data_IF_549786707286
#
_entry.id   IF_549786707286
#
_cell.length_a   1.000
_cell.length_b   1.000
_cell.length_c   1.000
_cell.angle_alpha   90.00
_cell.angle_beta   90.00
_cell.angle_gamma   90.00
#
_symmetry.space_group_name_H-M   'P 1'
#
loop_
_entity.id
_entity.type
_entity.pdbx_description
1 polymer ?
#
# COMPACT_ATOMS: atom_id res chain seq x y z
N UNK A 1 15.98 21.37 3.40
CA UNK A 1 16.56 21.55 4.67
C UNK A 1 17.75 20.58 4.33
N UNK A 2 19.08 20.66 4.69
CA UNK A 2 20.09 19.58 4.66
C UNK A 2 19.53 18.30 5.57
N UNK A 3 19.42 17.07 4.80
CA UNK A 3 18.93 16.11 5.74
C UNK A 3 19.95 15.26 6.60
N UNK A 4 19.30 14.98 7.71
CA UNK A 4 19.88 14.47 9.07
C UNK A 4 20.58 13.20 8.64
N UNK A 5 21.69 13.50 9.17
CA UNK A 5 22.96 12.01 9.51
C UNK A 5 22.09 11.05 10.78
N UNK A 6 22.44 9.70 10.08
CA UNK A 6 21.82 8.62 11.58
C UNK A 6 22.57 7.17 11.11
N UNK A 7 22.43 6.37 12.08
CA UNK A 7 22.90 5.53 11.89
C UNK A 7 21.87 3.90 12.39
N UNK A 8 21.59 3.38 11.35
CA UNK A 8 20.72 1.48 11.04
C UNK A 8 21.04 1.25 12.47
N UNK A 9 20.61 1.27 13.80
CA UNK A 9 20.54 0.76 14.99
C UNK A 9 19.75 -0.93 14.84
N UNK A 10 18.67 -0.90 14.14
CA UNK A 10 17.67 -2.36 14.27
C UNK A 10 17.08 -2.11 12.74
N UNK A 11 16.70 -3.36 12.31
CA UNK A 11 15.94 -3.97 11.28
C UNK A 11 15.15 -5.33 11.63
N UNK A 12 14.06 -5.28 11.59
CA UNK A 12 13.42 -6.32 11.20
C UNK A 12 12.57 -6.69 10.25
N UNK A 13 13.12 -7.79 9.57
CA UNK A 13 13.18 -7.99 7.71
C UNK A 13 11.29 -8.33 7.86
N UNK A 14 10.41 -9.19 9.10
CA UNK A 14 10.16 -10.24 8.91
C UNK A 14 8.93 -8.87 8.97
N UNK A 15 8.81 -7.76 9.47
CA UNK A 15 8.24 -7.09 10.21
C UNK A 15 7.87 -5.66 9.09
N UNK A 16 8.89 -5.27 8.14
CA UNK A 16 9.41 -4.70 7.44
C UNK A 16 9.59 -3.01 7.93
N UNK A 17 10.05 -3.05 9.34
CA UNK A 17 10.38 -1.87 9.95
C UNK A 17 12.09 -1.87 10.24
N UNK A 18 12.74 -0.47 10.33
CA UNK A 18 13.65 -0.28 11.29
C UNK A 18 13.44 0.68 12.08
N UNK A 19 15.01 1.18 12.73
CA UNK A 19 15.23 2.11 13.28
C UNK A 19 16.65 2.87 12.95
N UNK A 20 16.59 4.45 12.94
CA UNK A 20 17.78 4.88 12.81
C UNK A 20 17.94 5.94 13.92
N UNK A 21 19.11 5.33 14.64
CA UNK A 21 19.62 6.60 15.83
C UNK A 21 20.11 8.05 15.09
N UNK A 22 19.81 8.69 15.57
CA UNK A 22 20.47 10.13 15.39
C UNK A 22 20.51 11.37 16.70
N UNK A 23 21.11 11.72 16.89
CA UNK A 23 21.14 13.13 17.72
C UNK A 23 19.86 13.98 18.00
N UNK A 24 19.38 14.41 16.71
CA UNK A 24 18.17 15.03 15.77
C UNK A 24 16.69 14.59 16.13
N UNK A 25 16.87 12.95 16.70
CA UNK A 25 15.17 11.78 16.56
C UNK A 25 15.87 11.40 18.21
N UNK A 26 15.82 11.89 18.91
CA UNK A 26 16.46 11.37 20.55
C UNK A 26 15.40 10.37 21.08
N UNK A 27 15.88 8.88 21.18
CA UNK A 27 14.86 8.08 21.44
C UNK A 27 14.74 6.90 19.89
N UNK A 28 15.26 7.52 18.56
CA UNK A 28 15.37 6.43 17.72
C UNK A 28 14.54 7.80 16.73
N UNK A 29 14.55 6.89 14.98
CA UNK A 29 13.70 7.06 14.02
C UNK A 29 13.25 5.98 13.39
N UNK A 30 11.83 6.05 13.57
CA UNK A 30 11.38 4.62 13.14
C UNK A 30 11.42 4.87 11.53
N UNK A 31 11.43 3.30 10.75
CA UNK A 31 11.38 3.64 8.99
C UNK A 31 10.72 2.28 8.93
N UNK A 32 9.91 2.39 7.79
CA UNK A 32 9.30 1.42 7.04
C UNK A 32 9.93 0.91 6.08
N UNK A 33 10.04 -0.55 5.43
CA UNK A 33 10.72 -0.96 4.48
C UNK A 33 11.02 -0.46 2.82
N UNK A 34 9.70 0.52 2.75
CA UNK A 34 9.34 1.40 1.53
C UNK A 34 9.83 2.56 1.31
N UNK A 35 10.10 3.19 3.02
CA UNK A 35 10.57 4.45 2.90
C UNK A 35 11.71 4.96 2.63
N UNK A 36 13.56 3.86 2.24
CA UNK A 36 14.26 4.33 1.91
C UNK A 36 14.14 4.11 0.20
N UNK A 37 14.89 5.21 -0.37
CA UNK A 37 15.22 5.33 -1.65
C UNK A 37 16.98 5.03 -1.42
N UNK A 38 16.96 3.70 -1.42
CA UNK A 38 17.99 2.82 -1.88
C UNK A 38 17.89 1.68 -3.08
N UNK A 39 18.71 1.34 -3.72
CA UNK A 39 18.06 0.72 -4.94
C UNK A 39 17.84 -1.06 -4.53
N UNK A 40 17.87 -1.29 -2.93
CA UNK A 40 17.43 -2.38 -2.62
C UNK A 40 16.19 -2.29 -1.97
N UNK A 41 14.84 -3.10 -2.26
CA UNK A 41 14.05 -2.74 -1.57
C UNK A 41 13.66 -4.09 -0.11
N UNK A 42 14.90 -4.63 -0.14
CA UNK A 42 14.94 -5.24 1.27
C UNK A 42 15.47 -4.37 2.53
N UNK A 43 15.36 -3.23 2.61
CA UNK A 43 15.47 -2.47 3.83
C UNK A 43 16.60 -1.98 3.99
N UNK A 44 16.89 -1.63 5.33
CA UNK A 44 18.39 -0.74 5.59
C UNK A 44 19.64 -1.82 5.87
N UNK A 45 20.66 -1.72 5.83
CA UNK A 45 21.63 -2.85 6.28
C UNK A 45 21.95 -2.13 7.63
N UNK A 46 22.00 -2.92 8.95
CA UNK A 46 22.66 -2.35 9.83
C UNK A 46 24.00 -1.76 10.58
N UNK A 47 23.84 -1.00 11.09
CA UNK A 47 25.04 -0.45 11.46
C UNK A 47 25.57 0.57 10.40
N UNK A 48 25.00 0.26 9.07
CA UNK A 48 25.22 1.34 8.06
C UNK A 48 25.07 2.96 8.70
N UNK A 49 25.25 3.75 7.83
CA UNK A 49 24.96 5.13 8.26
C UNK A 49 24.28 5.09 6.81
N UNK A 50 23.47 6.56 7.24
CA UNK A 50 22.30 7.09 6.61
C UNK A 50 22.06 8.54 5.93
N UNK A 51 22.07 9.12 5.38
CA UNK A 51 20.88 10.52 5.40
C UNK A 51 19.87 9.82 5.71
N UNK A 52 18.96 10.90 6.41
CA UNK A 52 16.80 10.47 6.01
C UNK A 52 16.26 11.89 6.12
N UNK A 53 15.51 12.05 6.17
CA UNK A 53 14.16 12.98 6.42
C UNK A 53 13.44 12.35 7.53
N UNK A 54 12.62 13.85 8.06
CA UNK A 54 11.98 12.78 9.12
C UNK A 54 10.90 13.97 9.73
N UNK A 55 10.04 13.14 10.05
CA UNK A 55 9.06 14.00 10.60
C UNK A 55 8.27 13.28 12.41
N UNK A 56 7.90 14.74 12.99
CA UNK A 56 7.88 14.13 14.34
C UNK A 56 6.18 14.07 14.85
N UNK A 57 5.96 12.79 15.26
CA UNK A 57 4.51 12.55 15.46
C UNK A 57 3.75 13.29 16.76
N UNK A 58 2.48 13.03 16.35
CA UNK A 58 1.33 13.93 16.85
C UNK A 58 1.47 13.43 18.22
N UNK A 59 2.66 13.31 19.53
CA UNK A 59 2.34 12.61 20.93
C UNK A 59 3.32 11.79 21.00
N UNK A 60 3.74 11.12 22.02
CA UNK A 60 4.86 10.31 22.56
C UNK A 60 4.84 8.98 22.40
N UNK A 61 5.86 8.23 21.75
CA UNK A 61 6.08 6.93 21.97
C UNK A 61 4.56 5.88 20.83
N UNK A 62 4.28 7.23 19.74
CA UNK A 62 2.97 6.72 19.18
C UNK A 62 3.24 5.53 17.99
N UNK A 63 4.31 5.69 17.36
CA UNK A 63 4.75 4.37 16.47
C UNK A 63 6.04 3.57 17.16
N UNK A 64 5.13 2.69 17.86
CA UNK A 64 5.87 1.29 18.58
C UNK A 64 7.08 1.90 19.61
N UNK A 65 6.72 2.99 20.60
CA UNK A 65 7.61 3.73 21.40
C UNK A 65 8.78 4.72 21.13
N UNK A 66 8.47 5.51 19.54
CA UNK A 66 9.54 6.00 19.02
C UNK A 66 8.31 7.56 18.39
N UNK A 67 9.19 8.85 18.87
CA UNK A 67 8.50 9.44 18.81
C UNK A 67 8.29 10.70 17.39
N UNK A 68 9.21 9.58 16.50
CA UNK A 68 9.67 10.40 15.16
C UNK A 68 10.08 9.02 14.05
N UNK A 69 9.36 9.64 12.84
CA UNK A 69 9.37 8.57 11.71
C UNK A 69 9.87 9.29 10.29
N UNK A 70 10.66 8.05 9.82
CA UNK A 70 11.76 8.65 8.87
C UNK A 70 10.78 8.67 7.52
N UNK A 71 10.49 9.97 6.61
CA UNK A 71 9.70 9.92 5.32
C UNK A 71 11.33 9.69 4.26
N UNK A 72 12.15 9.96 4.13
CA UNK A 72 13.06 9.41 3.08
C UNK A 72 14.31 8.85 4.29
N UNK A 73 14.93 7.62 3.10
CA UNK A 73 16.61 7.62 3.58
C UNK A 73 17.41 6.84 2.92
N UNK A 74 18.58 7.25 2.55
CA UNK A 74 19.86 6.48 1.47
C UNK A 74 21.08 6.61 2.13
N UNK A 75 22.18 5.15 1.75
CA UNK A 75 23.58 5.52 2.49
C UNK A 75 24.30 6.84 2.38
N UNK A 76 24.90 7.33 2.96
CA UNK A 76 25.57 8.37 2.86
C UNK A 76 27.04 7.68 1.80
N UNK A 77 26.76 8.51 0.83
CA UNK A 77 28.05 8.61 -0.38
C UNK A 77 27.12 7.37 -1.37
N UNK A 78 25.74 7.87 -1.47
CA UNK A 78 24.97 7.59 -2.32
C UNK A 78 24.05 8.35 -2.54
N UNK A 79 23.24 8.47 -3.45
CA UNK A 79 22.77 9.65 -4.23
C UNK A 79 21.29 8.86 -4.18
N UNK A 80 20.43 9.07 -3.44
CA UNK A 80 19.12 9.22 -3.19
C UNK A 80 18.61 8.15 -4.48
N UNK A 81 18.33 6.91 -4.07
CA UNK A 81 17.62 6.15 -5.63
C UNK A 81 16.55 6.95 -6.02
N UNK A 82 16.50 7.78 -6.64
CA UNK A 82 15.08 8.11 -7.27
C UNK A 82 14.84 7.16 -8.88
N UNK A 83 13.80 6.28 -8.54
CA UNK A 83 13.57 5.98 -10.07
C UNK A 83 13.60 6.79 -10.85
N UNK A 84 14.29 6.51 -12.34
CA UNK A 84 14.68 7.45 -13.29
C UNK A 84 12.98 7.71 -13.83
N UNK A 85 12.47 8.91 -13.43
CA UNK A 85 11.28 9.31 -14.45
C UNK A 85 11.92 9.22 -15.65
N UNK A 86 10.87 7.85 -16.36
CA UNK A 86 10.77 7.93 -17.59
C UNK A 86 10.12 9.45 -18.27
N UNK A 87 10.29 9.99 -19.90
CA UNK A 87 10.13 10.83 -19.77
C UNK A 87 8.85 11.31 -19.50
N UNK A 88 8.73 12.13 -19.10
CA UNK A 88 7.31 12.90 -18.21
C UNK A 88 5.77 12.87 -18.98
N UNK A 89 5.19 11.80 -18.70
CA UNK A 89 4.49 11.65 -19.35
C UNK A 89 3.41 12.99 -18.87
N UNK A 90 3.54 13.81 -19.25
CA UNK A 90 2.21 14.84 -19.18
C UNK A 90 1.58 14.47 -18.07
N UNK A 91 1.28 14.74 -16.73
CA UNK A 91 -0.13 13.91 -15.73
C UNK A 91 -0.73 13.44 -16.76
N UNK A 92 -0.73 12.02 -16.61
CA UNK A 92 -1.86 11.70 -17.17
C UNK A 92 -3.32 11.22 -15.95
N UNK A 93 -3.72 12.13 -16.35
CA UNK A 93 -5.17 12.56 -15.53
C UNK A 93 -6.12 12.17 -16.46
N UNK A 94 -6.55 10.51 -16.47
CA UNK A 94 -7.51 9.57 -17.16
C UNK A 94 -8.89 9.96 -16.32
N UNK A 95 -9.47 10.80 -16.88
CA UNK A 95 -10.64 11.39 -17.07
C UNK A 95 -11.29 10.38 -17.65
N UNK A 96 -11.72 9.33 -16.71
CA UNK A 96 -12.71 8.21 -17.83
C UNK A 96 -14.10 8.81 -18.17
N UNK A 97 -14.49 9.49 -19.63
CA UNK A 97 -15.91 9.75 -19.49
C UNK A 97 -16.19 8.29 -20.34
N UNK A 98 -17.18 7.35 -19.49
CA UNK A 98 -17.93 7.09 -20.34
C UNK A 98 -19.09 7.31 -21.26
N UNK A 99 -18.90 7.19 -22.25
CA UNK A 99 -20.00 7.81 -23.56
C UNK A 99 -20.32 5.77 -23.77
N UNK A 100 -21.65 5.94 -23.53
CA UNK A 100 -22.24 4.55 -24.14
C UNK A 100 -22.53 4.84 -26.05
N UNK A 101 -22.33 4.56 -26.87
CA UNK A 101 -22.72 3.84 -28.10
C UNK A 101 -22.60 2.70 -28.86
N UNK A 102 -23.84 2.36 -29.07
CA UNK A 102 -24.61 1.14 -29.62
C UNK A 102 -24.15 1.25 -31.25
N UNK A 103 -22.64 0.83 -31.63
CA UNK A 103 -22.43 0.64 -32.99
C UNK A 103 -20.99 -0.59 -33.05
N UNK A 104 -21.08 -1.05 -33.97
CA UNK A 104 -19.71 -2.17 -34.60
C UNK A 104 -18.89 -1.38 -35.27
N UNK A 105 -17.58 -1.83 -34.89
CA UNK A 105 -16.36 -1.64 -35.69
C UNK A 105 -15.51 -0.08 -36.09
N UNK A 106 -14.46 0.08 -34.78
CA UNK A 106 -13.19 0.54 -35.16
C UNK A 106 -11.69 0.25 -34.50
N UNK A 107 -10.96 -0.67 -35.45
CA UNK A 107 -9.69 -0.91 -34.94
C UNK A 107 -8.78 0.04 -34.10
N UNK A 108 -8.06 -0.65 -33.34
CA UNK A 108 -7.40 -0.23 -31.83
C UNK A 108 -5.65 -0.09 -32.61
N UNK A 109 -5.82 1.14 -32.43
CA UNK A 109 -3.85 1.79 -32.28
C UNK A 109 -3.69 2.24 -31.21
N UNK A 110 -3.22 1.24 -30.06
CA UNK A 110 -2.38 1.54 -28.95
C UNK A 110 -0.96 0.89 -28.67
N UNK A 111 -0.38 1.74 -28.49
CA UNK A 111 1.50 1.74 -28.29
C UNK A 111 1.68 0.64 -27.49
N UNK A 112 2.28 -0.62 -26.87
CA UNK A 112 2.68 -1.44 -25.51
C UNK A 112 3.28 -1.05 -24.47
N UNK A 113 3.17 -0.74 -23.51
CA UNK A 113 3.71 -1.30 -22.18
C UNK A 113 3.91 -2.66 -21.58
N UNK A 114 4.62 -3.61 -22.02
CA UNK A 114 5.17 -4.80 -21.19
C UNK A 114 4.23 -5.66 -22.61
N UNK A 115 4.59 -6.76 -22.98
CA UNK A 115 5.22 -7.81 -23.51
C UNK A 115 3.50 -8.90 -23.32
N UNK A 116 2.50 -8.54 -22.98
CA UNK A 116 1.41 -9.42 -22.91
C UNK A 116 0.01 -8.56 -21.82
N UNK A 117 -0.34 -7.93 -22.40
CA UNK A 117 -1.41 -6.94 -21.94
C UNK A 117 -2.91 -7.72 -21.20
N UNK A 118 -2.42 -7.33 -19.55
CA UNK A 118 -3.30 -8.06 -18.17
C UNK A 118 -4.89 -7.92 -19.13
N UNK A 119 -5.56 -8.99 -18.87
CA UNK A 119 -7.03 -8.50 -18.78
C UNK A 119 -7.52 -7.84 -17.74
N UNK A 120 -8.35 -6.60 -18.12
CA UNK A 120 -9.31 -5.77 -16.45
C UNK A 120 -10.52 -7.03 -16.32
N UNK A 121 -10.11 -7.39 -14.70
CA UNK A 121 -11.32 -8.57 -14.81
C UNK A 121 -12.16 -8.14 -13.70
N UNK A 122 -11.96 -7.18 -12.91
CA UNK A 122 -12.61 -6.44 -12.03
C UNK A 122 -12.20 -4.89 -11.87
N UNK A 123 -13.50 -4.81 -11.84
CA UNK A 123 -13.70 -2.73 -11.09
C UNK A 123 -15.05 -2.63 -9.70
N UNK A 124 -14.10 -2.59 -8.97
CA UNK A 124 -14.94 -2.16 -7.54
C UNK A 124 -14.56 -0.39 -6.92
N UNK A 125 -15.44 0.28 -6.09
CA UNK A 125 -14.89 1.36 -5.88
C UNK A 125 -15.60 1.50 -4.15
N UNK A 126 -14.66 1.63 -3.12
CA UNK A 126 -14.89 1.93 -1.90
C UNK A 126 -15.56 3.76 -1.70
N UNK A 127 -16.53 3.39 -0.23
CA UNK A 127 -16.63 4.73 0.08
C UNK A 127 -16.53 4.82 1.54
N UNK A 128 -16.00 5.59 2.50
CA UNK A 128 -16.15 5.44 3.71
C UNK A 128 -17.41 5.27 4.46
N UNK A 129 -18.77 5.49 4.13
CA UNK A 129 -20.28 5.60 4.44
C UNK A 129 -20.96 4.68 3.51
N UNK A 130 -20.73 4.37 2.27
CA UNK A 130 -21.99 3.13 1.59
C UNK A 130 -20.92 1.80 1.56
N UNK A 131 -19.92 1.94 1.70
CA UNK A 131 -18.83 0.72 1.54
C UNK A 131 -18.50 -0.07 0.09
N UNK A 132 -18.44 -0.98 -0.23
CA UNK A 132 -18.28 -1.37 -1.27
C UNK A 132 -19.70 -1.36 -1.85
N UNK A 133 -19.09 -0.99 -3.63
CA UNK A 133 -19.69 -1.19 -4.85
C UNK A 133 -18.89 -1.59 -5.62
N UNK A 134 -19.43 -2.62 -6.57
CA UNK A 134 -18.76 -3.48 -7.02
C UNK A 134 -19.50 -3.10 -8.66
N UNK A 135 -18.71 -2.55 -9.23
CA UNK A 135 -19.46 -2.42 -10.94
C UNK A 135 -19.02 -3.47 -11.75
N UNK A 136 -17.96 -4.07 -12.09
CA UNK A 136 -17.86 -5.61 -12.88
C UNK A 136 -16.65 -6.16 -12.04
N UNK A 137 -17.13 -7.86 -12.01
CA UNK A 137 -15.68 -9.09 -11.47
C UNK A 137 -16.25 -10.20 -13.08
N UNK A 138 -15.25 -10.38 -13.33
CA UNK A 138 -14.78 -12.11 -13.81
C UNK A 138 -14.31 -12.77 -13.13
N UNK A 139 -13.94 -12.39 -11.88
CA UNK A 139 -13.28 -13.14 -10.95
C UNK A 139 -13.69 -14.15 -9.90
N UNK A 140 -13.59 -14.89 -9.53
CA UNK A 140 -13.87 -16.05 -8.28
C UNK A 140 -14.65 -15.42 -7.77
N UNK A 141 -15.53 -15.59 -6.61
CA UNK A 141 -16.41 -14.74 -5.62
C UNK A 141 -15.52 -14.84 -4.57
N UNK A 142 -14.06 -15.59 -4.25
CA UNK A 142 -12.94 -15.09 -3.09
C UNK A 142 -12.47 -13.77 -3.17
N UNK A 143 -12.72 -13.55 -4.61
CA UNK A 143 -12.32 -11.73 -4.82
C UNK A 143 -12.63 -10.52 -4.52
N UNK A 144 -14.47 -10.76 -5.01
CA UNK A 144 -15.14 -10.13 -4.19
C UNK A 144 -15.27 -10.41 -2.47
N UNK A 145 -15.60 -11.24 -2.08
CA UNK A 145 -15.70 -11.54 -0.50
C UNK A 145 -14.37 -10.92 0.09
N UNK A 146 -13.43 -10.81 -0.14
CA UNK A 146 -11.71 -10.76 0.43
C UNK A 146 -11.91 -9.15 0.21
N UNK A 147 -12.59 -8.24 -0.68
CA UNK A 147 -12.17 -7.02 -0.86
C UNK A 147 -13.57 -6.34 -0.27
N UNK A 148 -14.87 -7.40 0.11
CA UNK A 148 -15.80 -6.93 0.75
C UNK A 148 -15.48 -6.80 2.87
N UNK A 149 -14.10 -7.98 2.80
CA UNK A 149 -14.12 -8.02 4.26
C UNK A 149 -12.70 -6.75 4.62
N UNK A 150 -11.87 -6.58 3.81
CA UNK A 150 -10.96 -5.47 3.75
C UNK A 150 -11.45 -4.17 3.70
N UNK A 151 -12.81 -3.86 2.66
CA UNK A 151 -13.61 -2.64 3.05
C UNK A 151 -14.18 -2.88 4.15
N UNK A 152 -14.78 -3.47 4.64
CA UNK A 152 -15.64 -3.14 5.86
C UNK A 152 -14.69 -2.66 7.12
N UNK A 153 -13.31 -2.67 7.16
CA UNK A 153 -12.36 -2.76 8.05
C UNK A 153 -11.52 -1.54 7.57
N UNK A 154 -11.88 -1.05 6.64
CA UNK A 154 -11.67 0.45 6.12
C UNK A 154 -12.08 1.79 6.76
N UNK A 155 -13.01 0.84 7.86
CA UNK A 155 -13.74 2.16 8.61
C UNK A 155 -13.02 2.47 9.83
N UNK A 156 -12.36 1.40 9.74
CA UNK A 156 -11.61 1.45 11.88
C UNK A 156 -10.37 2.95 11.60
N UNK A 157 -9.88 2.77 12.68
CA UNK A 157 -9.20 3.82 13.04
C UNK A 157 -8.08 4.43 12.27
N UNK A 158 -7.60 5.60 11.47
CA UNK A 158 -6.91 5.60 10.81
C UNK A 158 -5.70 6.69 11.00
N UNK A 159 -4.72 6.92 11.16
CA UNK A 159 -3.75 8.14 11.30
C UNK A 159 -3.34 8.74 10.42
N UNK A 160 -3.02 10.24 10.16
CA UNK A 160 -2.39 10.79 9.07
C UNK A 160 -3.29 11.04 8.17
N UNK A 161 -4.59 11.03 8.19
CA UNK A 161 -5.65 11.33 7.24
C UNK A 161 -6.61 10.50 7.26
N UNK A 162 -8.11 10.77 6.67
CA UNK A 162 -9.35 9.80 6.84
C UNK A 162 -8.89 9.05 5.01
N UNK A 163 -9.21 8.08 4.89
CA UNK A 163 -9.41 7.55 3.61
C UNK A 163 -10.78 7.97 2.90
N UNK A 164 -11.67 8.51 2.24
CA UNK A 164 -12.61 8.79 1.71
C UNK A 164 -13.23 7.63 0.65
N UNK A 165 -12.38 7.51 -0.25
CA UNK A 165 -12.94 6.94 -1.54
C UNK A 165 -11.58 5.53 -1.67
N UNK A 166 -11.88 4.72 -1.89
CA UNK A 166 -10.59 3.81 -3.21
C UNK A 166 -11.20 3.20 -4.12
N UNK A 167 -11.13 3.04 -5.54
CA UNK A 167 -10.92 2.94 -6.87
C UNK A 167 -10.18 1.54 -6.85
N UNK A 168 -10.60 0.32 -6.90
CA UNK A 168 -9.99 -0.95 -7.31
C UNK A 168 -10.22 -1.12 -8.93
N UNK A 169 -9.33 -1.72 -9.33
CA UNK A 169 -9.00 -2.77 -10.66
C UNK A 169 -8.37 -3.45 -10.77
N UNK A 170 -8.68 -4.66 -11.06
CA UNK A 170 -7.68 -5.93 -10.92
C UNK A 170 -7.13 -6.64 -12.52
N UNK A 171 -6.05 -6.52 -12.54
CA UNK A 171 -5.64 -7.24 -13.96
C UNK A 171 -5.43 -8.52 -13.90
N UNK A 172 -5.79 -9.59 -14.73
CA UNK A 172 -5.14 -10.64 -14.87
C UNK A 172 -4.35 -11.14 -16.04
N UNK A 173 -3.46 -12.07 -15.51
CA UNK A 173 -2.24 -12.79 -16.05
C UNK A 173 -2.68 -13.52 -16.85
N UNK A 174 -2.92 -13.95 -18.23
CA UNK A 174 -2.99 -15.54 -18.43
C UNK A 174 -1.87 -16.16 -18.43
N UNK A 175 -0.72 -16.02 -18.69
CA UNK A 175 0.38 -16.44 -18.86
C UNK A 175 1.04 -16.94 -17.77
N UNK A 176 0.38 -16.57 -16.33
CA UNK A 176 1.00 -16.92 -15.03
C UNK A 176 0.13 -16.83 -13.86
N UNK A 177 -1.27 -16.53 -14.35
CA UNK A 177 -2.07 -17.50 -13.32
C UNK A 177 -2.46 -15.99 -12.41
N UNK A 178 -1.49 -14.74 -12.32
CA UNK A 178 -2.15 -13.74 -11.07
C UNK A 178 -2.66 -13.04 -11.62
N UNK A 179 -2.88 -12.19 -10.45
CA UNK A 179 -4.49 -11.64 -10.20
C UNK A 179 -3.54 -10.12 -9.66
N UNK A 180 -3.45 -8.81 -10.12
CA UNK A 180 -2.94 -7.71 -9.89
C UNK A 180 -3.97 -6.73 -9.34
N UNK A 181 -3.73 -6.38 -8.22
CA UNK A 181 -4.71 -5.34 -7.87
C UNK A 181 -3.98 -3.93 -7.80
N UNK A 182 -4.96 -3.08 -8.32
CA UNK A 182 -4.79 -1.25 -8.39
C UNK A 182 -5.60 -1.00 -7.91
N UNK A 183 -4.96 0.25 -6.93
CA UNK A 183 -5.64 0.85 -6.10
C UNK A 183 -5.70 2.38 -6.49
N UNK A 184 -6.70 3.51 -6.22
CA UNK A 184 -5.95 4.68 -6.24
C UNK A 184 -6.81 5.04 -4.89
N UNK A 185 -6.19 5.60 -4.25
CA UNK A 185 -6.44 5.76 -2.51
C UNK A 185 -6.99 7.83 -2.78
N UNK A 186 -7.84 7.78 -1.96
CA UNK A 186 -8.47 9.43 -2.43
C UNK A 186 -8.56 9.81 -0.58
N UNK A 187 -7.36 10.18 -0.21
CA UNK A 187 -7.97 10.77 1.23
C UNK A 187 -8.67 12.17 1.37
N UNK A 188 -9.70 12.44 2.38
CA UNK A 188 -10.56 13.60 2.55
C UNK A 188 -9.46 14.73 2.52
N UNK A 189 -10.07 15.55 2.04
CA UNK A 189 -9.32 17.17 1.38
C UNK A 189 -7.66 17.15 0.77
N UNK A 190 -7.78 15.47 0.38
CA UNK A 190 -6.61 15.62 -0.76
C UNK A 190 -7.16 15.28 -2.28
N UNK A 191 -6.28 15.26 -3.14
CA UNK A 191 -7.02 14.84 -4.25
C UNK A 191 -6.78 13.36 -4.26
N UNK A 192 -7.00 12.12 -5.34
CA UNK A 192 -6.44 10.92 -5.95
C UNK A 192 -4.96 11.12 -6.32
N UNK A 193 -4.73 9.31 -5.69
CA UNK A 193 -3.10 9.42 -5.74
C UNK A 193 -2.82 9.06 -7.28
N UNK A 194 -3.35 8.26 -7.77
CA UNK A 194 -3.92 7.53 -8.84
C UNK A 194 -3.28 5.94 -9.14
N UNK A 195 -3.95 5.24 -9.49
CA UNK A 195 -3.78 4.10 -9.65
C UNK A 195 -2.49 3.46 -9.57
N UNK A 196 -2.49 2.74 -7.94
CA UNK A 196 -0.84 2.13 -7.91
C UNK A 196 -1.11 0.75 -7.13
N UNK A 197 -0.15 0.39 -8.22
CA UNK A 197 0.11 -1.27 -7.62
C UNK A 197 1.05 -1.84 -6.57
N UNK A 198 0.92 -2.62 -5.41
CA UNK A 198 2.00 -3.80 -4.76
C UNK A 198 2.85 -4.56 -5.46
N UNK A 199 3.83 -4.76 -5.10
CA UNK A 199 4.76 -5.75 -5.18
C UNK A 199 4.23 -7.23 -5.19
N UNK A 200 3.00 -7.52 -4.38
CA UNK A 200 2.68 -8.69 -4.34
C UNK A 200 1.10 -9.02 -5.06
N UNK A 201 0.90 -10.24 -5.91
CA UNK A 201 0.08 -10.69 -6.35
C UNK A 201 -0.40 -12.05 -6.07
N UNK A 202 -1.78 -12.46 -5.91
CA UNK A 202 -2.30 -13.48 -5.71
C UNK A 202 -2.97 -14.63 -6.82
N UNK A 203 -2.93 -15.70 -6.52
CA UNK A 203 -3.42 -16.13 -7.71
C UNK A 203 -5.14 -16.41 -8.33
N UNK A 204 -5.31 -16.57 -9.56
CA UNK A 204 -6.60 -16.37 -9.28
C UNK A 204 -7.59 -17.37 -8.71
N UNK A 205 -7.28 -18.63 -8.53
CA UNK A 205 -7.47 -19.88 -7.89
C UNK A 205 -7.24 -20.13 -6.25
N UNK A 206 -6.32 -18.77 -5.82
CA UNK A 206 -6.15 -18.89 -4.24
C UNK A 206 -7.28 -19.01 -3.45
N UNK A 207 -7.44 -19.83 -2.35
CA UNK A 207 -7.98 -19.94 -1.45
C UNK A 207 -8.18 -18.79 -0.54
N UNK A 208 -9.61 -18.37 -0.35
CA UNK A 208 -10.15 -17.32 0.05
C UNK A 208 -9.45 -16.08 1.28
N UNK A 209 -9.01 -17.19 2.19
CA UNK A 209 -8.45 -16.22 3.19
C UNK A 209 -7.00 -16.19 3.02
N UNK A 210 -6.21 -16.50 1.63
CA UNK A 210 -4.66 -16.13 1.05
C UNK A 210 -5.25 -14.93 -0.03
N UNK A 211 -6.38 -14.91 -0.67
CA UNK A 211 -6.99 -13.85 -1.54
C UNK A 211 -7.11 -12.55 -0.10
N UNK A 212 -7.45 -12.83 0.88
CA UNK A 212 -7.34 -11.56 1.81
C UNK A 212 -6.57 -10.77 2.36
N UNK A 213 -5.74 -12.11 2.69
CA UNK A 213 -4.19 -11.68 3.06
C UNK A 213 -3.51 -10.73 1.87
N UNK A 214 -3.79 -11.02 0.71
CA UNK A 214 -3.20 -10.45 -0.13
C UNK A 214 -3.70 -9.05 -0.45
N UNK A 215 -5.17 -9.01 -0.68
CA UNK A 215 -5.55 -8.24 -0.79
C UNK A 215 -5.42 -6.47 0.30
N UNK A 216 -5.26 -6.82 1.65
CA UNK A 216 -5.00 -6.58 3.18
C UNK A 216 -3.80 -5.79 2.57
N UNK A 217 -3.02 -6.76 2.15
CA UNK A 217 -1.50 -6.09 2.25
C UNK A 217 -1.42 -5.47 0.67
N UNK A 218 -1.93 -5.60 -0.26
CA UNK A 218 -1.32 -4.79 -1.33
C UNK A 218 -2.59 -3.64 -0.87
N UNK A 219 -3.89 -3.48 -0.18
CA UNK A 219 -4.81 -1.61 0.13
C UNK A 219 -3.76 -1.22 0.84
N UNK A 220 -3.65 -1.88 2.25
CA UNK A 220 -2.40 -1.52 2.96
C UNK A 220 -1.42 -0.82 2.77
N UNK A 221 -0.21 -1.24 1.70
CA UNK A 221 0.45 -0.68 0.71
C UNK A 221 0.19 0.57 0.25
N UNK A 222 -1.19 0.53 -0.46
CA UNK A 222 -1.37 2.21 -1.29
C UNK A 222 -1.89 3.41 0.04
N UNK A 223 -2.53 2.71 0.54
CA UNK A 223 -3.13 3.57 1.76
C UNK A 223 -1.93 4.60 2.41
N UNK A 224 -0.82 3.48 2.85
CA UNK A 224 0.59 3.91 3.25
C UNK A 224 0.79 5.01 2.53
N UNK A 225 0.88 4.96 1.06
CA UNK A 225 1.51 5.71 -0.37
C UNK A 225 0.66 7.33 0.01
N UNK A 226 -0.45 7.32 0.41
CA UNK A 226 -1.70 8.21 0.51
C UNK A 226 -1.41 9.13 2.13
N UNK A 227 -0.15 8.27 2.50
CA UNK A 227 0.19 9.04 3.49
C UNK A 227 -1.12 8.63 5.28
N UNK A 228 -1.55 7.47 5.24
CA UNK A 228 -2.44 7.57 6.49
C UNK A 228 -1.82 5.60 6.81
N UNK A 229 -2.06 6.28 7.68
CA UNK A 229 -1.75 4.45 8.46
C UNK A 229 -3.10 3.64 8.87
N UNK A 230 -3.12 2.20 8.26
CA UNK A 230 -4.22 1.74 8.48
C UNK A 230 -3.86 0.39 8.55
N UNK A 231 -4.60 -1.10 9.00
CA UNK A 231 -5.62 -0.52 10.00
C UNK A 231 -4.75 0.24 11.63
N UNK A 232 -4.98 0.43 12.41
CA UNK A 232 -4.57 0.97 13.74
C UNK A 232 -5.55 -0.50 15.29
N UNK A 233 -5.09 -0.89 15.78
CA UNK A 233 -5.60 -1.65 16.60
C UNK A 233 -6.25 -0.76 17.99
N UNK A 234 -7.29 -1.43 18.45
CA UNK A 234 -7.90 -0.37 19.45
C UNK A 234 -6.85 -0.18 20.59
N UNK A 235 -6.02 -0.94 21.18
CA UNK A 235 -5.06 -0.71 22.19
C UNK A 235 -4.08 0.24 21.44
N UNK A 236 -3.86 0.39 19.99
CA UNK A 236 -3.01 1.29 19.87
C UNK A 236 -1.39 0.24 18.89
N UNK A 237 -1.00 0.74 17.91
CA UNK A 237 -0.61 -0.22 16.98
C UNK A 237 -0.85 0.03 15.79
N UNK A 238 0.06 -0.19 14.60
CA UNK A 238 -0.38 -0.73 13.14
C UNK A 238 -0.43 -2.40 13.60
N UNK A 239 -1.61 -2.88 12.79
CA UNK A 239 -1.76 -4.29 12.51
C UNK A 239 -1.08 -4.49 11.06
N UNK A 240 -0.98 -5.82 11.03
CA UNK A 240 -0.35 -6.33 9.57
C UNK A 240 -1.22 -7.79 9.09
N UNK A 241 -1.58 -7.75 8.15
CA UNK A 241 -2.09 -9.04 7.19
C UNK A 241 -1.63 -10.42 7.60
N UNK A 242 -2.00 -11.40 8.44
CA UNK A 242 -1.88 -12.92 8.01
C UNK A 242 -2.77 -13.76 8.45
N UNK A 243 -1.92 -14.94 7.73
CA UNK A 243 -2.55 -16.39 8.14
C UNK A 243 -1.97 -16.70 9.58
N UNK A 244 -3.19 -17.20 10.32
CA UNK A 244 -3.09 -17.72 11.51
C UNK A 244 -4.44 -18.63 11.58
N UNK A 245 -4.30 -19.88 11.95
CA UNK A 245 -4.69 -21.02 11.83
C UNK A 245 -5.62 -21.06 10.58
N UNK A 246 -4.97 -21.08 9.13
CA UNK A 246 -5.51 -20.65 7.92
C UNK A 246 -6.78 -19.70 8.45
N UNK A 247 -6.87 -19.07 9.18
CA UNK A 247 -7.95 -17.73 8.81
C UNK A 247 -7.11 -16.59 8.92
N UNK A 248 -7.72 -14.99 7.58
CA UNK A 248 -7.06 -14.17 8.16
C UNK A 248 -7.21 -12.98 8.89
N UNK A 249 -6.31 -13.00 9.29
CA UNK A 249 -6.30 -11.83 10.70
C UNK A 249 -5.76 -10.61 10.59
N UNK A 250 -6.06 -9.55 10.85
CA UNK A 250 -4.95 -8.41 11.49
C UNK A 250 -4.19 -8.31 12.78
N UNK A 251 -3.05 -8.83 12.77
CA UNK A 251 -1.81 -8.97 14.03
C UNK A 251 -1.59 -7.76 14.24
N UNK A 252 -1.77 -7.60 15.91
CA UNK A 252 -1.01 -6.52 16.33
C UNK A 252 -0.15 -7.58 17.87
N UNK A 253 -0.08 -6.16 18.42
CA UNK A 253 0.79 -6.22 19.85
C UNK A 253 0.12 -7.28 20.62
N UNK A 254 0.37 -8.51 20.50
CA UNK A 254 -0.45 -10.20 21.17
C UNK A 254 -1.89 -9.94 21.10
N UNK A 255 -2.64 -9.54 19.63
CA UNK A 255 -3.91 -9.74 19.58
C UNK A 255 -4.25 -9.54 18.20
N UNK A 256 -4.71 -10.92 17.67
CA UNK A 256 -5.52 -11.28 16.47
C UNK A 256 -7.12 -10.79 16.42
N UNK A 257 -7.43 -9.92 15.16
CA UNK A 257 -8.60 -9.97 14.34
C UNK A 257 -9.15 -10.14 13.65
N UNK A 258 -9.86 -11.02 13.08
CA UNK A 258 -10.16 -11.91 11.42
C UNK A 258 -10.46 -10.31 10.77
N UNK A 259 -10.46 -10.46 9.57
CA UNK A 259 -10.03 -9.31 8.81
C UNK A 259 -11.54 -9.52 7.98
N UNK A 260 -12.26 -8.52 8.34
CA UNK A 260 -13.50 -7.87 8.33
C UNK A 260 -14.67 -8.13 9.04
N UNK A 261 -14.33 -7.75 10.42
CA UNK A 261 -14.92 -7.67 12.09
C UNK A 261 -14.09 -6.68 12.91
N UNK A 262 -13.32 -5.61 12.38
CA UNK A 262 -13.14 -4.61 12.90
C UNK A 262 -14.21 -3.85 13.23
#
# INVERSE_FOLDING_TARGET
MSPTIGIVRSWNLEEGWGVIDSPETPGGCWVHATTPSTKTRMGLDLGRRVYFEWERLPGKGVQDGFDFVATDAWYVGEEPYRRPQGPSSAAFSTSLTITFDDGPDHKDHRIPLFGSRGEQVLTATWIARQGLHLVSSDLPDAWVNALGRVGHDLNVRQYGGVVERIDWVAEYQPDSGYVFLLSDVTVLGRGPSGLGMSGSAAQVDDEVESVVVCIADLVQDQVARAHVAWPWGDTGGFMTPRLVDAVAVWSGKGHHRVIGSL
#
